data_IF_936723233387
#
_entry.id   IF_936723233387
#
_cell.length_a   1.000
_cell.length_b   1.000
_cell.length_c   1.000
_cell.angle_alpha   90.00
_cell.angle_beta   90.00
_cell.angle_gamma   90.00
#
_symmetry.space_group_name_H-M   'P 1'
#
loop_
_entity.id
_entity.type
_entity.pdbx_description
1 polymer ?
#
# COMPACT_ATOMS: atom_id res chain seq x y z
N UNK A 1 7.04 6.09 -10.06
CA UNK A 1 7.80 5.19 -9.77
C UNK A 1 7.79 3.80 -8.43
N UNK A 2 7.89 2.75 -8.13
CA UNK A 2 7.58 2.23 -6.99
C UNK A 2 8.71 1.47 -6.50
N UNK A 3 8.29 1.54 -5.58
CA UNK A 3 9.30 0.92 -4.32
C UNK A 3 8.69 -0.02 -3.51
N UNK A 4 9.69 -1.10 -2.69
CA UNK A 4 8.72 -1.86 -2.15
C UNK A 4 9.92 -2.35 -1.08
N UNK A 5 9.66 -1.62 0.20
CA UNK A 5 9.82 -2.22 1.78
C UNK A 5 9.33 -2.88 2.87
N UNK A 6 10.46 -3.48 2.95
CA UNK A 6 9.96 -4.73 4.10
C UNK A 6 10.08 -3.74 5.74
N UNK A 7 8.79 -4.00 6.19
CA UNK A 7 8.54 -2.93 7.80
C UNK A 7 8.26 -4.43 8.57
N UNK A 8 8.53 -4.21 9.84
CA UNK A 8 8.64 -5.16 11.21
C UNK A 8 6.90 -4.03 11.63
N UNK A 9 5.60 -5.03 11.48
CA UNK A 9 4.59 -4.36 11.96
C UNK A 9 4.03 -5.19 13.42
N UNK A 10 3.30 -4.50 14.00
CA UNK A 10 2.82 -4.65 15.40
C UNK A 10 1.44 -5.28 14.63
N UNK A 11 1.11 -6.63 15.23
CA UNK A 11 -0.15 -7.30 15.16
C UNK A 11 -0.89 -7.69 16.41
N UNK A 12 -2.41 -7.93 16.51
CA UNK A 12 -3.17 -8.85 17.40
C UNK A 12 -1.95 -9.60 18.05
N UNK A 13 -1.25 -10.46 17.31
CA UNK A 13 -0.31 -11.69 17.34
C UNK A 13 0.86 -11.58 17.27
N UNK A 14 0.91 -10.08 17.57
CA UNK A 14 2.62 -9.74 17.96
C UNK A 14 3.41 -9.22 16.42
N UNK A 15 4.64 -8.70 16.41
CA UNK A 15 5.85 -8.41 15.42
C UNK A 15 5.76 -9.27 14.33
N UNK A 16 5.59 -9.01 13.25
CA UNK A 16 5.53 -9.64 11.70
C UNK A 16 5.91 -8.86 10.42
N UNK A 17 6.86 -9.32 10.01
CA UNK A 17 7.74 -8.37 9.01
C UNK A 17 6.85 -8.33 7.50
N UNK A 18 6.42 -7.42 6.92
CA UNK A 18 5.39 -7.22 5.81
C UNK A 18 6.54 -6.29 4.74
N UNK A 19 6.21 -6.76 3.42
CA UNK A 19 6.40 -5.99 2.30
C UNK A 19 5.26 -4.71 1.72
N UNK A 20 6.11 -3.92 2.34
CA UNK A 20 4.61 -2.84 1.48
C UNK A 20 5.16 -2.44 0.14
N UNK A 21 4.31 -1.70 -0.94
CA UNK A 21 4.18 -0.90 -2.07
C UNK A 21 3.91 0.35 -1.54
N UNK A 22 4.49 1.24 -2.46
CA UNK A 22 4.65 2.78 -2.05
C UNK A 22 5.26 2.93 -4.06
N UNK A 23 4.75 4.06 -4.23
CA UNK A 23 4.74 5.17 -5.39
C UNK A 23 5.32 6.36 -5.20
N UNK A 24 6.37 6.95 -5.63
CA UNK A 24 6.88 8.35 -5.93
C UNK A 24 5.59 9.07 -6.70
N UNK A 25 5.22 10.11 -5.69
CA UNK A 25 4.38 11.27 -6.11
C UNK A 25 5.46 11.96 -7.49
N UNK A 26 4.46 12.46 -8.37
CA UNK A 26 4.92 13.87 -9.80
C UNK A 26 4.88 14.91 -8.78
N UNK A 27 3.66 14.88 -8.25
CA UNK A 27 3.34 16.19 -8.07
C UNK A 27 2.17 16.79 -8.70
N UNK A 28 1.44 16.58 -9.77
CA UNK A 28 1.01 17.32 -10.86
C UNK A 28 -0.98 17.37 -10.22
N UNK A 29 -1.17 16.38 -9.07
CA UNK A 29 -2.87 16.63 -8.59
C UNK A 29 -3.02 15.97 -7.32
N UNK A 30 -4.16 16.88 -6.78
CA UNK A 30 -4.88 16.02 -5.64
C UNK A 30 -3.80 16.20 -4.43
N UNK A 31 -3.40 17.90 -3.95
CA UNK A 31 -3.28 17.61 -2.56
C UNK A 31 -1.81 16.75 -2.13
N UNK A 32 -0.93 16.14 -3.17
CA UNK A 32 -0.32 15.18 -3.33
C UNK A 32 1.27 16.29 -3.05
N UNK A 33 2.10 15.94 -2.30
CA UNK A 33 3.34 16.60 -2.21
C UNK A 33 4.51 15.53 -2.95
N UNK A 34 4.98 16.92 -4.30
CA UNK A 34 5.63 15.87 -5.46
C UNK A 34 7.04 15.19 -4.47
N UNK A 35 8.00 14.04 -4.95
CA UNK A 35 8.77 13.58 -4.56
C UNK A 35 8.25 12.24 -3.34
N UNK A 36 7.04 12.82 -2.74
CA UNK A 36 6.74 11.94 -1.31
C UNK A 36 6.55 10.87 -1.97
N UNK A 37 6.54 9.57 -0.97
CA UNK A 37 5.74 8.37 -1.58
C UNK A 37 5.00 8.10 -0.70
N UNK A 38 3.73 7.34 -1.61
CA UNK A 38 2.40 7.08 -1.01
C UNK A 38 2.10 5.20 -0.70
N UNK A 39 1.54 4.71 -0.15
CA UNK A 39 1.54 3.45 -0.11
C UNK A 39 0.22 3.32 -1.02
N UNK A 40 0.43 1.82 -1.90
CA UNK A 40 -0.74 1.15 -3.08
C UNK A 40 -0.65 -0.08 -1.79
N UNK A 41 -1.78 -0.43 -2.33
CA UNK A 41 -2.31 -2.08 -2.31
C UNK A 41 -1.81 -3.09 -3.51
N UNK A 42 -1.23 -2.08 -4.49
CA UNK A 42 -1.26 -3.03 -6.09
C UNK A 42 -1.22 -1.92 -7.29
N UNK A 43 -1.18 -2.82 -8.39
CA UNK A 43 -1.54 -2.38 -9.26
C UNK A 43 -1.97 -2.66 -10.37
N UNK A 44 -3.58 -2.09 -11.13
CA UNK A 44 -4.61 -2.64 -11.84
C UNK A 44 -3.73 -3.24 -12.55
N UNK A 45 -4.17 -4.01 -13.48
CA UNK A 45 -3.86 -5.43 -14.78
C UNK A 45 -4.54 -5.19 -15.88
N UNK A 46 -5.95 -5.35 -15.41
CA UNK A 46 -6.86 -5.28 -16.36
C UNK A 46 -8.17 -4.02 -16.26
N UNK A 47 -8.20 -3.46 -17.50
CA UNK A 47 -9.70 -2.44 -16.63
C UNK A 47 -10.51 -3.13 -16.68
N UNK A 48 -11.71 -2.85 -15.44
CA UNK A 48 -12.95 -2.87 -15.30
C UNK A 48 -12.78 -3.52 -13.91
N UNK A 49 -13.43 -4.12 -12.98
CA UNK A 49 -13.22 -4.48 -11.74
C UNK A 49 -12.98 -5.05 -11.21
N UNK A 50 -11.75 -5.23 -10.06
CA UNK A 50 -11.11 -5.99 -9.56
C UNK A 50 -10.96 -7.28 -8.72
N UNK A 51 -10.31 -7.96 -10.32
CA UNK A 51 -10.32 -9.58 -9.89
C UNK A 51 -8.68 -10.34 -10.07
N UNK A 52 -7.71 -9.18 -9.69
CA UNK A 52 -5.87 -9.95 -9.88
C UNK A 52 -5.44 -9.88 -8.61
N UNK A 53 -6.02 -9.67 -7.77
CA UNK A 53 -5.73 -9.61 -6.06
C UNK A 53 -6.13 -10.46 -5.33
N UNK A 54 -5.95 -11.07 -4.25
CA UNK A 54 -6.94 -11.69 -3.31
C UNK A 54 -8.19 -11.81 -3.19
N UNK A 55 -9.22 -12.50 -2.63
CA UNK A 55 -10.02 -12.11 -2.97
C UNK A 55 -10.89 -10.72 -2.01
N UNK A 56 -9.80 -11.28 -0.79
CA UNK A 56 -10.31 -10.09 0.66
C UNK A 56 -9.83 -8.26 -0.12
N UNK A 57 -8.68 -8.16 -0.65
CA UNK A 57 -8.31 -7.21 -1.38
C UNK A 57 -8.92 -6.68 -2.60
N UNK A 58 -9.46 -7.55 -3.43
CA UNK A 58 -10.58 -6.87 -4.25
C UNK A 58 -11.86 -6.37 -3.94
N UNK A 59 -12.38 -7.50 -2.82
CA UNK A 59 -13.78 -7.03 -2.40
C UNK A 59 -13.46 -5.30 -1.49
N UNK A 60 -12.17 -4.94 -1.11
CA UNK A 60 -11.68 -3.52 -0.27
C UNK A 60 -11.62 -2.93 -1.00
N UNK A 61 -10.69 -3.02 -2.08
CA UNK A 61 -10.51 -2.00 -3.48
C UNK A 61 -11.84 -1.68 -4.34
N UNK A 62 -13.08 -2.96 -4.42
CA UNK A 62 -14.14 -2.35 -5.14
C UNK A 62 -15.16 -1.60 -3.82
N UNK A 63 -15.14 -1.72 -2.50
CA UNK A 63 -15.72 -0.88 -1.47
C UNK A 63 -14.94 0.67 -1.28
N UNK A 64 -13.84 0.88 -2.00
CA UNK A 64 -12.96 1.86 -1.88
C UNK A 64 -12.86 2.88 -2.80
N UNK A 65 -13.43 2.02 -4.05
CA UNK A 65 -12.46 2.89 -5.45
C UNK A 65 -14.56 3.30 -5.96
N UNK A 66 -14.35 4.64 -6.93
CA UNK A 66 -15.90 4.59 -6.98
C UNK A 66 -16.48 4.01 -8.23
N UNK A 67 -17.59 2.98 -8.24
CA UNK A 67 -17.45 2.26 -9.01
C UNK A 67 -17.46 1.16 -8.86
N UNK A 68 -16.52 0.48 -7.82
CA UNK A 68 -15.69 -0.45 -7.78
C UNK A 68 -14.91 -1.11 -9.19
N UNK A 69 -14.33 -0.40 -10.08
CA UNK A 69 -13.48 -0.07 -10.91
C UNK A 69 -12.49 0.59 -11.30
N UNK A 70 -11.31 0.52 -12.42
CA UNK A 70 -10.34 0.99 -12.50
C UNK A 70 -9.63 0.13 -13.93
N UNK A 71 -9.06 1.93 -13.95
CA UNK A 71 -8.21 1.73 -15.57
C UNK A 71 -6.75 1.10 -15.50
N UNK A 72 -6.35 -0.12 -16.15
CA UNK A 72 -5.52 -0.91 -16.22
C UNK A 72 -4.21 0.16 -16.10
N UNK A 73 -3.28 -0.50 -15.06
CA UNK A 73 -1.92 0.17 -14.47
C UNK A 73 -2.35 1.45 -13.04
N UNK A 74 -3.64 1.79 -13.40
CA UNK A 74 -4.00 2.69 -11.67
C UNK A 74 -3.48 1.50 -10.53
N UNK A 75 -3.01 3.18 -9.73
CA UNK A 75 -2.35 2.57 -8.68
C UNK A 75 -3.66 2.44 -7.50
N UNK A 76 -3.39 1.07 -7.26
CA UNK A 76 -4.86 0.84 -5.85
C UNK A 76 -4.16 1.25 -4.55
N UNK A 77 -4.82 2.38 -4.72
CA UNK A 77 -4.73 3.20 -3.20
C UNK A 77 -5.87 4.03 -2.48
N UNK A 78 -6.58 3.59 -3.16
CA UNK A 78 -8.51 4.10 -2.96
C UNK A 78 -8.19 4.24 -0.94
N UNK A 79 -8.25 3.54 -0.46
CA UNK A 79 -8.11 2.71 0.93
C UNK A 79 -7.72 4.04 1.50
N UNK A 80 -6.81 4.38 1.27
CA UNK A 80 -5.54 5.66 1.67
C UNK A 80 -6.27 6.63 1.79
N UNK A 81 -7.44 7.24 1.32
CA UNK A 81 -7.68 8.24 0.98
C UNK A 81 -9.18 8.61 1.58
N UNK A 82 -9.42 7.85 3.10
CA UNK A 82 -10.92 8.11 3.81
C UNK A 82 -11.16 9.68 3.70
N UNK A 83 -12.39 9.85 4.32
CA UNK A 83 -12.99 11.12 5.05
C UNK A 83 -11.82 11.66 5.96
N UNK A 84 -11.68 12.95 6.14
CA UNK A 84 -10.72 13.66 6.66
C UNK A 84 -11.37 14.00 7.24
N UNK A 85 -11.17 13.84 8.74
CA UNK A 85 -11.79 14.77 10.00
C UNK A 85 -11.24 15.43 10.74
N UNK A 86 -9.99 15.88 10.50
CA UNK A 86 -9.13 17.01 10.93
C UNK A 86 -7.70 17.59 9.99
N UNK A 87 -7.88 18.54 10.19
CA UNK A 87 -6.77 19.32 9.85
C UNK A 87 -4.95 19.03 9.71
N UNK A 88 -4.88 18.02 10.42
CA UNK A 88 -3.59 17.41 10.74
C UNK A 88 -3.32 15.83 9.91
N UNK A 89 -4.43 15.72 9.23
CA UNK A 89 -4.47 13.84 8.47
C UNK A 89 -3.47 14.45 7.10
N UNK A 90 -2.94 14.21 6.84
CA UNK A 90 -1.46 14.06 5.95
C UNK A 90 -2.22 13.15 4.80
N UNK A 91 -3.32 14.02 3.16
CA UNK A 91 -3.97 12.99 2.12
C UNK A 91 -2.74 11.98 1.64
N UNK A 92 -3.92 10.71 2.08
CA UNK A 92 -2.69 9.49 1.26
C UNK A 92 -2.11 8.77 1.69
N UNK A 93 -2.09 9.32 3.45
CA UNK A 93 -1.71 7.90 3.92
C UNK A 93 -2.38 6.84 5.28
N UNK A 94 -3.60 7.14 4.39
CA UNK A 94 -4.32 6.95 5.80
C UNK A 94 -5.33 7.65 6.67
N UNK A 95 -6.67 7.85 7.02
CA UNK A 95 -6.66 9.00 8.47
C UNK A 95 -7.16 8.23 9.51
N UNK A 96 -6.40 6.50 9.68
CA UNK A 96 -6.13 5.80 11.10
C UNK A 96 -5.24 5.97 11.67
N UNK A 97 -5.01 4.81 12.60
CA UNK A 97 -3.83 4.92 13.32
C UNK A 97 -2.69 5.20 12.77
N UNK A 98 -2.89 4.17 11.69
CA UNK A 98 -1.18 4.20 10.31
C UNK A 98 -1.21 5.02 9.94
N UNK A 99 -1.52 6.35 9.81
CA UNK A 99 -1.32 7.82 8.99
C UNK A 99 0.20 7.85 9.14
N UNK A 100 0.90 8.28 10.20
CA UNK A 100 1.95 8.66 10.88
C UNK A 100 3.08 7.66 10.49
N UNK A 101 2.94 6.13 10.90
CA UNK A 101 3.84 5.44 10.53
C UNK A 101 3.56 5.69 8.69
N UNK A 102 2.67 5.31 7.89
CA UNK A 102 2.92 5.11 6.60
C UNK A 102 3.73 6.49 6.01
N UNK A 103 3.56 7.65 6.95
CA UNK A 103 3.95 8.81 6.01
C UNK A 103 5.69 8.82 6.65
N UNK A 104 6.11 8.30 7.41
CA UNK A 104 7.52 8.26 8.40
C UNK A 104 8.15 6.75 6.98
N UNK A 105 7.76 6.07 6.57
CA UNK A 105 7.46 5.02 5.65
C UNK A 105 8.27 5.50 4.31
N UNK A 106 7.34 6.41 3.59
CA UNK A 106 7.42 7.21 3.23
C UNK A 106 8.61 8.15 2.92
N UNK A 107 8.54 9.10 3.97
CA UNK A 107 10.35 9.59 3.94
C UNK A 107 11.17 8.76 4.12
N UNK A 108 11.16 7.69 4.60
CA UNK A 108 12.44 6.72 4.62
C UNK A 108 12.74 6.21 2.80
N UNK A 109 11.58 5.95 2.56
CA UNK A 109 12.33 5.33 0.95
C UNK A 109 12.41 6.81 0.32
N UNK A 110 12.10 7.91 0.58
CA UNK A 110 12.59 9.23 0.02
C UNK A 110 14.44 9.64 0.07
N UNK A 111 14.38 8.78 1.67
CA UNK A 111 15.89 9.03 1.84
C UNK A 111 16.63 8.23 1.17
N UNK A 112 16.34 6.96 1.44
CA UNK A 112 16.71 5.59 0.45
C UNK A 112 17.17 5.89 -0.90
N UNK A 113 15.81 6.26 -1.53
CA UNK A 113 16.08 6.95 -2.94
C UNK A 113 17.02 7.72 -3.16
N UNK A 114 16.98 8.91 -2.88
CA UNK A 114 17.49 9.79 -2.71
C UNK A 114 19.43 9.82 -2.60
N UNK A 115 20.02 8.83 -1.49
CA UNK A 115 20.99 8.13 -1.08
C UNK A 115 21.74 7.04 -1.94
N UNK A 116 20.71 7.13 -2.88
CA UNK A 116 20.87 5.75 -3.40
C UNK A 116 21.71 4.51 -2.60
N UNK A 117 20.79 4.18 -2.03
CA UNK A 117 20.76 3.13 -0.58
C UNK A 117 19.40 2.18 -0.81
N UNK A 118 19.35 2.02 -2.20
CA UNK A 118 18.09 0.47 -2.57
C UNK A 118 18.58 -0.32 -3.49
N UNK A 119 18.04 -1.81 -3.45
CA UNK A 119 18.41 -2.40 -4.42
C UNK A 119 17.47 -2.59 -5.65
N UNK A 120 18.32 -2.24 -7.18
CA UNK A 120 17.29 -2.02 -8.53
C UNK A 120 16.61 -2.91 -8.75
N UNK A 121 15.45 -3.44 -8.93
CA UNK A 121 14.92 -4.57 -9.20
C UNK A 121 14.34 -4.49 -11.18
N UNK A 122 15.43 -5.24 -11.78
CA UNK A 122 15.16 -4.47 -13.18
C UNK A 122 13.83 -5.11 -13.99
N UNK A 123 12.75 -6.14 -13.13
CA UNK A 123 11.76 -6.59 -13.51
C UNK A 123 10.72 -6.23 -12.78
N UNK A 124 10.63 -5.26 -11.81
CA UNK A 124 9.34 -4.75 -11.38
C UNK A 124 8.40 -4.32 -12.34
N UNK A 125 7.46 -4.67 -12.31
CA UNK A 125 6.32 -4.61 -13.41
C UNK A 125 5.18 -4.89 -12.24
N UNK A 126 3.65 -4.47 -13.03
CA UNK A 126 2.62 -4.80 -12.41
C UNK A 126 2.40 -5.93 -11.60
N UNK A 127 2.40 -6.79 -12.59
CA UNK A 127 2.64 -8.59 -12.01
C UNK A 127 2.84 -8.82 -10.74
N UNK A 128 4.68 -8.78 -11.20
CA UNK A 128 5.38 -8.56 -10.14
C UNK A 128 5.44 -8.04 -8.75
N UNK A 129 4.70 -6.60 -8.85
CA UNK A 129 4.14 -5.58 -7.68
C UNK A 129 3.04 -6.69 -6.88
N UNK A 130 2.18 -7.41 -7.43
CA UNK A 130 1.15 -8.25 -7.07
C UNK A 130 1.26 -8.89 -6.21
N UNK A 131 1.94 -9.63 -7.71
CA UNK A 131 2.81 -11.24 -6.39
C UNK A 131 3.34 -11.29 -5.52
N UNK A 132 4.49 -10.23 -5.34
CA UNK A 132 4.95 -9.66 -4.30
C UNK A 132 4.61 -9.56 -2.57
N UNK A 133 3.38 -8.41 -3.15
CA UNK A 133 2.77 -8.10 -2.23
C UNK A 133 1.29 -9.67 -1.54
N UNK A 134 1.28 -10.15 -2.31
CA UNK A 134 0.14 -11.53 -2.17
C UNK A 134 1.14 -12.84 -2.00
N UNK A 135 2.12 -13.17 -1.87
CA UNK A 135 3.46 -14.12 -1.50
C UNK A 135 2.31 -15.14 -0.24
N UNK A 136 2.60 -16.58 -1.00
CA UNK A 136 2.31 -17.43 0.33
C UNK A 136 3.23 -18.04 1.29
N UNK A 137 4.26 -17.29 1.01
CA UNK A 137 5.24 -17.92 1.74
C UNK A 137 5.33 -16.96 3.02
N UNK A 138 6.42 -17.31 4.17
CA UNK A 138 6.47 -17.10 5.44
C UNK A 138 8.23 -16.41 5.37
N UNK A 139 7.78 -14.89 5.73
CA UNK A 139 9.51 -14.72 6.27
C UNK A 139 10.38 -14.99 7.35
N UNK A 140 11.14 -15.04 7.52
CA UNK A 140 12.18 -15.73 8.45
C UNK A 140 11.70 -14.81 9.71
N UNK A 141 11.36 -15.53 10.63
CA UNK A 141 10.77 -15.34 12.05
C UNK A 141 9.59 -14.43 12.07
N UNK A 142 8.41 -14.98 10.86
CA UNK A 142 7.13 -14.73 10.80
C UNK A 142 6.27 -16.41 10.98
N UNK A 143 5.07 -16.07 11.42
CA UNK A 143 4.24 -17.14 12.26
C UNK A 143 3.21 -17.09 10.78
N UNK A 144 2.80 -15.86 10.20
CA UNK A 144 2.19 -16.00 9.22
C UNK A 144 2.91 -15.61 7.56
N UNK A 145 2.24 -15.93 6.86
CA UNK A 145 2.52 -15.46 5.26
C UNK A 145 2.43 -14.07 4.99
N UNK A 146 3.11 -13.82 4.23
CA UNK A 146 3.42 -12.55 3.34
C UNK A 146 1.77 -11.71 3.04
N UNK A 147 1.07 -12.57 2.46
CA UNK A 147 0.29 -12.66 2.14
C UNK A 147 -0.95 -11.95 3.34
N UNK A 148 -1.00 -13.14 4.23
CA UNK A 148 -2.63 -13.23 5.65
C UNK A 148 -1.40 -11.80 6.25
N UNK A 149 -0.40 -11.30 6.69
CA UNK A 149 -0.09 -10.14 7.29
C UNK A 149 -0.45 -8.79 6.44
N UNK A 150 -0.27 -8.95 4.94
CA UNK A 150 -0.67 -7.70 4.73
C UNK A 150 -2.13 -7.35 4.18
N UNK A 151 -2.94 -8.16 4.17
CA UNK A 151 -4.09 -8.62 4.09
C UNK A 151 -4.76 -8.51 5.73
N UNK A 152 -4.44 -8.64 6.44
CA UNK A 152 -4.46 -7.93 7.88
C UNK A 152 -3.98 -6.07 8.43
N UNK A 153 -3.06 -6.25 7.64
CA UNK A 153 -2.47 -4.67 7.40
C UNK A 153 -3.60 -3.68 6.87
N UNK A 154 -4.12 -4.33 5.56
CA UNK A 154 -5.49 -3.72 4.53
C UNK A 154 -6.45 -3.69 5.49
N UNK A 155 -7.27 -4.87 6.43
CA UNK A 155 -8.29 -4.89 6.56
C UNK A 155 -8.19 -3.76 8.19
N UNK A 156 -7.31 -3.21 8.67
CA UNK A 156 -7.54 -2.84 9.93
C UNK A 156 -7.53 -1.19 9.72
N UNK A 157 -6.82 -1.09 7.99
CA UNK A 157 -6.91 0.27 7.56
C UNK A 157 -8.82 0.43 7.25
N UNK A 158 -9.22 -0.34 6.34
CA UNK A 158 -10.39 -0.81 5.56
C UNK A 158 -11.88 -0.61 7.15
N UNK A 159 -11.29 -1.22 8.16
CA UNK A 159 -12.42 -1.15 9.12
C UNK A 159 -12.20 0.11 9.79
N UNK A 160 -11.41 0.75 9.91
CA UNK A 160 -11.19 2.34 10.32
C UNK A 160 -12.11 3.26 9.64
N UNK A 161 -11.76 2.84 8.05
CA UNK A 161 -12.81 3.65 7.02
C UNK A 161 -13.94 3.33 7.17
N UNK A 162 -14.45 2.56 7.61
CA UNK A 162 -16.11 2.33 7.52
C UNK A 162 -16.57 2.66 8.40
N UNK A 163 -16.27 2.75 9.81
CA UNK A 163 -16.71 2.97 10.56
C UNK A 163 -15.76 4.37 11.97
#
# INVERSE_FOLDING_TARGET
MIGLIDVDMEFYYGIERVTLAFYRSSGTNNNKIKGLWYPIVGIKVKEGKFTEFSEYINYVLTNTTLDGTAVKGWLAKSVFFGKQEGDWQISGFSNTKHCEELYYIGKTLDHFYNTKNYKLMKNLNTMEVNRVLSLTEKYHGNNHTQRENFERFIEDIFLEFKY
#
